data_IF_513954309225
#
_entry.id   IF_513954309225
#
_cell.length_a   1.000
_cell.length_b   1.000
_cell.length_c   1.000
_cell.angle_alpha   90.00
_cell.angle_beta   90.00
_cell.angle_gamma   90.00
#
_symmetry.space_group_name_H-M   'P 1'
#
loop_
_entity.id
_entity.type
_entity.pdbx_description
1 polymer ?
#
# COMPACT_ATOMS: atom_id res chain seq x y z
N UNK A 1 0.72 -12.28 12.13
CA UNK A 1 -0.12 -11.63 13.05
C UNK A 1 -1.32 -11.64 12.78
N UNK A 2 -1.51 -10.63 12.06
CA UNK A 2 -2.78 -10.18 11.53
C UNK A 2 -3.81 -11.51 10.58
N UNK A 3 -3.13 -12.20 9.91
CA UNK A 3 -3.38 -13.50 9.07
C UNK A 3 -3.73 -14.63 10.22
N UNK A 4 -3.00 -14.65 11.48
CA UNK A 4 -3.71 -15.87 12.64
C UNK A 4 -4.74 -15.03 13.36
N UNK A 5 -4.66 -13.66 13.79
CA UNK A 5 -6.05 -13.32 14.30
C UNK A 5 -7.32 -13.13 13.44
N UNK A 6 -6.49 -12.76 11.97
CA UNK A 6 -8.41 -12.96 11.22
C UNK A 6 -8.44 -14.53 10.72
N UNK A 7 -8.11 -15.59 10.84
CA UNK A 7 -8.15 -16.67 10.41
C UNK A 7 -8.83 -17.17 12.18
N UNK A 8 -8.57 -16.93 13.34
CA UNK A 8 -8.81 -17.51 14.59
C UNK A 8 -10.67 -16.51 14.83
N UNK A 9 -10.52 -15.27 14.72
CA UNK A 9 -11.63 -14.67 14.80
C UNK A 9 -13.06 -15.09 13.66
N UNK A 10 -12.74 -15.39 12.22
CA UNK A 10 -13.63 -15.59 11.29
C UNK A 10 -13.54 -17.26 11.68
N UNK A 11 -13.47 -17.57 12.58
CA UNK A 11 -14.15 -19.04 12.96
C UNK A 11 -15.33 -19.15 13.64
N UNK A 12 -15.13 -17.90 14.50
CA UNK A 12 -16.41 -17.31 15.66
C UNK A 12 -17.44 -16.50 14.81
N UNK A 13 -16.89 -15.98 13.85
CA UNK A 13 -17.79 -14.55 12.94
C UNK A 13 -18.37 -14.59 11.87
N UNK A 14 -17.96 -15.61 10.59
CA UNK A 14 -17.85 -15.94 9.78
C UNK A 14 -19.16 -16.94 9.47
N UNK A 15 -19.79 -17.40 8.66
CA UNK A 15 -20.14 -18.64 8.11
C UNK A 15 -19.57 -19.29 7.15
N UNK A 16 -19.70 -20.46 6.75
CA UNK A 16 -18.79 -21.47 6.50
C UNK A 16 -17.96 -21.36 5.06
N UNK A 17 -19.33 -20.81 4.13
CA UNK A 17 -18.94 -19.91 2.38
C UNK A 17 -17.60 -18.65 3.17
N UNK A 18 -17.90 -18.16 3.99
CA UNK A 18 -17.52 -16.36 4.44
C UNK A 18 -16.12 -17.17 4.85
N UNK A 19 -15.74 -17.92 5.73
CA UNK A 19 -14.77 -18.61 6.47
C UNK A 19 -13.75 -18.90 5.18
N UNK A 20 -14.18 -19.79 4.01
CA UNK A 20 -13.28 -20.55 3.52
C UNK A 20 -12.69 -19.48 2.16
N UNK A 21 -13.45 -18.46 2.13
CA UNK A 21 -13.16 -17.02 1.53
C UNK A 21 -12.10 -16.44 1.80
N UNK A 22 -12.60 -16.57 3.45
CA UNK A 22 -11.54 -15.41 4.17
C UNK A 22 -9.99 -16.40 4.10
N UNK A 23 -9.92 -18.16 4.40
CA UNK A 23 -8.42 -18.73 4.15
C UNK A 23 -8.47 -18.82 3.05
N UNK A 24 -8.94 -18.99 1.62
CA UNK A 24 -8.80 -18.18 0.38
C UNK A 24 -7.79 -17.36 0.09
N UNK A 25 -8.23 -16.24 0.98
CA UNK A 25 -7.27 -14.70 0.72
C UNK A 25 -5.95 -14.84 2.18
N UNK A 26 -6.27 -15.50 3.17
CA UNK A 26 -4.96 -15.55 3.74
C UNK A 26 -3.48 -16.28 2.95
N UNK A 27 -4.36 -17.22 2.21
CA UNK A 27 -3.25 -18.17 1.14
C UNK A 27 -2.75 -16.88 -0.03
N UNK A 28 -3.63 -16.42 -0.70
CA UNK A 28 -3.46 -15.43 -1.28
C UNK A 28 -2.29 -14.08 -0.95
N UNK A 29 -2.96 -13.63 0.41
CA UNK A 29 -1.82 -12.70 1.02
C UNK A 29 -0.68 -13.01 1.18
N UNK A 30 -0.89 -14.05 1.59
CA UNK A 30 1.07 -14.83 2.53
C UNK A 30 1.65 -14.94 0.81
N UNK A 31 1.27 -14.99 -0.16
CA UNK A 31 1.85 -15.18 -1.89
C UNK A 31 1.88 -13.73 -2.60
N UNK A 32 0.93 -12.94 -1.86
CA UNK A 32 1.53 -11.39 -2.31
C UNK A 32 0.81 -11.38 -3.82
N UNK A 33 -0.34 -12.15 -3.98
CA UNK A 33 -1.25 -12.06 -4.98
C UNK A 33 -2.94 -11.83 -4.61
N UNK A 34 -3.10 -11.36 -3.67
CA UNK A 34 -4.79 -10.64 -3.25
C UNK A 34 -4.67 -10.04 -4.40
N UNK A 35 -4.42 -8.76 -4.99
CA UNK A 35 -4.83 -8.25 -6.21
C UNK A 35 -5.54 -9.05 -7.43
N UNK A 36 -4.58 -10.16 -7.40
CA UNK A 36 -5.08 -11.17 -9.13
C UNK A 36 -6.53 -11.97 -8.64
N UNK A 37 -6.42 -12.05 -7.25
CA UNK A 37 -7.88 -12.99 -6.99
C UNK A 37 -8.77 -12.12 -6.32
N UNK A 38 -8.35 -11.00 -6.25
CA UNK A 38 -9.72 -9.53 -5.72
C UNK A 38 -10.23 -9.41 -7.17
N UNK A 39 -9.41 -9.09 -8.38
CA UNK A 39 -9.84 -8.65 -9.57
C UNK A 39 -10.90 -9.91 -10.24
N UNK A 40 -10.40 -11.10 -10.11
CA UNK A 40 -11.18 -12.38 -10.38
C UNK A 40 -12.49 -12.51 -9.48
N UNK A 41 -12.84 -12.31 -8.19
CA UNK A 41 -13.59 -12.20 -8.03
C UNK A 41 -14.55 -10.75 -7.94
N UNK A 42 -14.23 -9.50 -8.55
CA UNK A 42 -14.86 -8.54 -8.92
C UNK A 42 -15.65 -8.79 -9.66
N UNK A 43 -17.31 -8.58 -9.60
CA UNK A 43 -18.65 -9.56 -10.22
C UNK A 43 -19.88 -8.96 -9.66
N UNK A 44 -21.11 -9.92 -10.40
CA UNK A 44 -22.03 -9.27 -10.36
C UNK A 44 -22.34 -9.92 -8.58
N UNK A 45 -22.22 -11.07 -8.56
CA UNK A 45 -22.22 -12.16 -7.34
C UNK A 45 -21.08 -11.99 -6.17
N UNK A 46 -20.53 -11.03 -6.54
CA UNK A 46 -18.94 -10.75 -5.44
C UNK A 46 -19.97 -10.29 -4.17
N UNK A 47 -19.41 -10.55 -3.10
CA UNK A 47 -19.46 -9.97 -1.27
C UNK A 47 -19.12 -8.66 -1.69
N UNK A 48 -19.95 -7.90 -0.77
CA UNK A 48 -19.46 -6.18 -0.95
C UNK A 48 -18.40 -5.84 -0.41
N UNK A 49 -17.31 -5.54 -0.70
CA UNK A 49 -16.02 -5.22 -0.49
C UNK A 49 -15.85 -4.77 1.14
N UNK A 50 -16.36 -4.23 1.81
CA UNK A 50 -16.76 -3.95 2.99
C UNK A 50 -16.73 -5.10 3.77
N UNK A 51 -17.38 -5.84 3.13
CA UNK A 51 -16.98 -7.32 4.11
C UNK A 51 -15.86 -8.15 4.17
N UNK A 52 -14.97 -8.10 3.45
CA UNK A 52 -14.08 -8.65 2.95
C UNK A 52 -12.35 -8.16 4.03
N UNK A 53 -12.01 -9.15 5.32
CA UNK A 53 -11.26 -8.88 6.10
C UNK A 53 -9.75 -8.53 5.82
N UNK A 54 -9.33 -8.84 5.04
CA UNK A 54 -8.55 -9.36 4.04
C UNK A 54 -8.23 -8.10 2.56
N UNK A 55 -9.68 -7.36 2.26
CA UNK A 55 -9.63 -6.80 1.14
C UNK A 55 -7.87 -5.55 1.21
N UNK A 56 -7.69 -5.57 1.85
CA UNK A 56 -6.65 -4.13 1.57
C UNK A 56 -5.53 -4.80 1.53
N UNK A 57 -5.28 -6.00 1.85
CA UNK A 57 -3.93 -6.70 1.06
C UNK A 57 -3.11 -6.94 -0.58
N UNK A 58 -4.10 -6.40 -1.64
CA UNK A 58 -3.89 -6.09 -2.63
C UNK A 58 -3.32 -4.94 -2.93
N UNK A 59 -3.30 -4.00 -2.17
CA UNK A 59 -2.18 -2.74 -2.56
C UNK A 59 -0.80 -2.99 -1.75
N UNK A 60 -0.58 -3.90 -0.50
CA UNK A 60 0.65 -4.48 -0.70
C UNK A 60 0.85 -5.68 -1.55
N UNK A 61 0.21 -6.60 -2.26
CA UNK A 61 0.41 -7.50 -3.40
C UNK A 61 1.23 -6.71 -4.28
N UNK A 62 0.69 -5.70 -5.13
CA UNK A 62 1.38 -5.16 -6.12
C UNK A 62 2.69 -4.41 -5.17
N UNK A 63 2.77 -3.68 -3.96
CA UNK A 63 3.95 -2.99 -3.80
C UNK A 63 5.17 -4.03 -3.49
N UNK A 64 4.95 -5.80 -3.10
CA UNK A 64 5.80 -6.33 -3.05
C UNK A 64 5.80 -7.81 -4.61
N UNK A 65 5.31 -7.35 -5.54
CA UNK A 65 5.67 -7.72 -6.78
C UNK A 65 6.43 -6.87 -7.52
N UNK A 66 6.40 -5.42 -7.24
CA UNK A 66 7.00 -4.58 -7.18
C UNK A 66 8.36 -4.60 -6.81
N UNK A 67 8.80 -4.93 -5.66
CA UNK A 67 10.06 -4.77 -4.62
C UNK A 67 11.13 -6.18 -5.45
N UNK A 68 10.38 -6.81 -5.86
CA UNK A 68 10.25 -8.13 -6.84
C UNK A 68 11.17 -7.96 -8.43
N UNK A 69 10.19 -7.65 -9.20
CA UNK A 69 10.23 -7.13 -10.28
C UNK A 69 11.41 -6.08 -10.74
N UNK A 70 11.23 -5.12 -9.99
CA UNK A 70 12.01 -3.99 -10.61
C UNK A 70 13.45 -3.89 -10.32
N UNK A 71 13.65 -4.45 -9.12
CA UNK A 71 15.57 -4.92 -8.84
C UNK A 71 16.24 -5.76 -9.87
N UNK A 72 15.48 -6.40 -10.43
CA UNK A 72 15.60 -7.49 -11.67
C UNK A 72 15.53 -6.95 -12.60
N UNK A 73 14.62 -5.94 -13.05
CA UNK A 73 14.89 -5.30 -14.00
C UNK A 73 15.81 -4.40 -14.30
N UNK A 74 16.21 -3.44 -13.22
CA UNK A 74 17.12 -2.53 -13.55
C UNK A 74 18.21 -3.45 -13.25
N UNK A 75 18.67 -4.53 -12.77
CA UNK A 75 19.66 -5.83 -13.07
C UNK A 75 20.30 -5.90 -14.30
N UNK A 76 19.00 -6.34 -15.17
CA UNK A 76 18.79 -6.78 -16.55
C UNK A 76 19.57 -5.27 -17.70
N UNK A 77 18.66 -4.42 -17.21
CA UNK A 77 19.35 -3.49 -17.41
C UNK A 77 20.68 -2.88 -17.64
N UNK A 78 20.89 -2.76 -16.70
CA UNK A 78 22.37 -2.25 -16.28
C UNK A 78 23.50 -3.49 -16.94
N UNK A 79 23.34 -4.60 -17.15
CA UNK A 79 24.13 -5.64 -17.22
C UNK A 79 24.42 -5.74 -18.95
N UNK A 80 22.93 -5.41 -19.37
CA UNK A 80 23.32 -5.03 -20.67
C UNK A 80 23.34 -3.36 -21.08
N UNK A 81 23.88 -2.46 -20.45
CA UNK A 81 24.48 -1.23 -20.23
C UNK A 81 23.54 -0.36 -20.84
N UNK A 82 22.22 -0.60 -20.49
CA UNK A 82 21.22 0.56 -20.81
C UNK A 82 21.32 1.86 -19.68
N UNK A 83 20.58 3.06 -20.62
CA UNK A 83 20.61 3.89 -19.66
C UNK A 83 19.25 3.55 -18.14
N UNK A 84 19.85 3.88 -17.42
CA UNK A 84 18.48 3.08 -16.15
C UNK A 84 17.20 4.18 -16.35
N UNK A 85 18.11 5.52 -16.19
CA UNK A 85 16.93 6.48 -16.03
C UNK A 85 16.05 6.23 -17.46
N UNK A 86 16.76 6.21 -18.61
CA UNK A 86 15.34 5.87 -19.30
C UNK A 86 14.15 5.04 -19.64
N UNK A 87 15.20 3.77 -19.20
CA UNK A 87 14.54 2.63 -18.76
C UNK A 87 13.42 2.87 -18.11
N UNK A 88 13.71 3.50 -16.65
CA UNK A 88 12.45 4.30 -15.50
C UNK A 88 11.39 4.50 -16.07
N UNK A 89 11.95 5.93 -16.95
CA UNK A 89 11.21 6.43 -17.43
C UNK A 89 10.28 5.89 -18.91
N UNK A 90 10.70 5.39 -19.34
CA UNK A 90 9.91 4.32 -20.34
C UNK A 90 8.86 3.38 -19.81
N UNK A 91 9.44 3.16 -18.84
CA UNK A 91 8.57 2.21 -18.36
C UNK A 91 7.02 2.61 -17.64
N UNK A 92 7.53 3.93 -16.99
CA UNK A 92 6.74 4.73 -16.13
C UNK A 92 5.95 5.36 -16.82
N UNK A 93 6.11 5.95 -18.41
CA UNK A 93 5.06 5.88 -19.31
C UNK A 93 4.59 5.09 -20.22
N UNK A 94 4.84 3.76 -19.84
CA UNK A 94 3.74 2.88 -20.61
C UNK A 94 3.09 2.20 -19.63
N UNK A 95 3.26 2.67 -18.11
CA UNK A 95 2.42 1.77 -17.18
C UNK A 95 1.08 2.75 -16.72
N UNK A 96 1.60 4.48 -16.88
CA UNK A 96 0.87 5.90 -16.80
C UNK A 96 -0.21 5.75 -18.12
N UNK A 97 0.29 5.45 -19.63
CA UNK A 97 -0.43 5.07 -20.88
C UNK A 97 -1.49 3.95 -20.49
N UNK A 98 -1.28 2.77 -19.70
CA UNK A 98 -1.97 1.86 -19.59
C UNK A 98 -3.17 2.02 -18.18
N UNK A 99 -2.70 2.99 -17.78
CA UNK A 99 -3.78 3.32 -16.84
C UNK A 99 -4.89 4.60 -17.14
N UNK A 100 -4.55 4.93 -17.65
CA UNK A 100 -5.03 6.28 -18.70
C UNK A 100 -6.48 5.44 -19.61
N UNK A 101 -5.48 3.98 -20.09
CA UNK A 101 -6.31 3.32 -20.91
C UNK A 101 -7.33 2.50 -20.25
N UNK A 102 -7.03 1.88 -18.82
CA UNK A 102 -7.70 1.06 -18.82
C UNK A 102 -8.80 1.26 -18.04
N UNK A 103 -8.41 3.20 -17.62
CA UNK A 103 -9.32 3.61 -16.47
C UNK A 103 -10.80 4.22 -17.32
N UNK A 104 -10.81 4.21 -18.31
CA UNK A 104 -11.78 4.31 -19.41
C UNK A 104 -12.21 3.25 -20.38
N UNK A 105 -11.95 1.64 -19.97
CA UNK A 105 -11.95 0.38 -20.50
C UNK A 105 -12.67 -0.60 -19.67
N UNK A 106 -11.71 -0.57 -18.59
CA UNK A 106 -12.06 -1.89 -17.27
C UNK A 106 -11.27 -1.17 -16.52
N UNK A 107 -12.00 -0.49 -15.57
CA UNK A 107 -12.20 0.20 -13.94
C UNK A 107 -11.66 -1.12 -12.78
N UNK A 108 -12.37 -1.64 -13.31
CA UNK A 108 -11.65 -3.35 -11.86
C UNK A 108 -10.53 -3.37 -12.10
N UNK A 109 -9.92 -3.76 -13.11
CA UNK A 109 -8.64 -4.25 -14.09
C UNK A 109 -7.66 -3.21 -13.48
N UNK A 110 -7.87 -1.97 -14.01
CA UNK A 110 -6.96 -0.57 -13.63
C UNK A 110 -6.69 -0.88 -12.06
N UNK A 111 -7.75 -1.01 -11.43
CA UNK A 111 -7.75 -1.05 -10.01
C UNK A 111 -6.35 -1.58 -9.45
N UNK A 112 -6.29 -2.95 -9.56
CA UNK A 112 -6.04 -4.36 -9.27
C UNK A 112 -4.66 -4.57 -10.12
N UNK A 113 -4.69 -3.87 -11.34
CA UNK A 113 -3.48 -5.03 -11.51
C UNK A 113 -2.12 -4.16 -11.40
N UNK A 114 -1.10 -4.84 -11.69
CA UNK A 114 0.24 -3.98 -11.24
C UNK A 114 0.63 -3.47 -12.48
N UNK A 115 0.75 -3.56 -13.68
CA UNK A 115 0.83 -2.61 -15.01
C UNK A 115 0.45 -1.62 -15.15
N UNK A 116 -0.80 -1.11 -14.12
CA UNK A 116 -1.26 0.41 -14.16
C UNK A 116 -1.44 0.93 -13.21
N UNK A 117 -0.16 0.38 -12.14
CA UNK A 117 0.49 1.07 -10.49
C UNK A 117 1.63 1.24 -10.40
N UNK A 118 2.65 0.91 -11.39
CA UNK A 118 3.58 0.58 -11.58
C UNK A 118 4.33 1.65 -11.43
N UNK A 119 3.56 2.86 -12.15
CA UNK A 119 3.95 4.27 -12.72
C UNK A 119 4.11 4.92 -11.02
N UNK A 120 3.24 4.97 -10.42
CA UNK A 120 3.15 5.59 -9.00
C UNK A 120 4.48 5.60 -8.46
N UNK A 121 5.04 4.21 -7.77
CA UNK A 121 6.21 3.40 -7.30
C UNK A 121 7.43 3.80 -8.12
N UNK A 122 7.36 3.86 -9.37
CA UNK A 122 8.05 4.47 -10.57
C UNK A 122 8.04 6.04 -10.35
N UNK A 123 7.50 6.43 -10.06
CA UNK A 123 7.67 8.29 -9.78
C UNK A 123 8.72 8.28 -8.68
N UNK A 124 8.95 7.26 -7.26
CA UNK A 124 9.77 7.71 -6.62
C UNK A 124 10.82 7.11 -7.12
N UNK A 125 10.44 5.95 -7.91
CA UNK A 125 12.37 5.70 -8.78
C UNK A 125 13.00 6.43 -9.47
N UNK A 126 12.42 7.50 -10.18
CA UNK A 126 12.70 8.24 -10.74
C UNK A 126 13.26 9.45 -10.12
N UNK A 127 12.50 10.11 -9.02
CA UNK A 127 13.06 11.09 -8.18
C UNK A 127 14.26 10.39 -7.50
N UNK A 128 14.56 9.42 -6.78
CA UNK A 128 15.53 9.14 -6.29
C UNK A 128 16.85 8.59 -7.33
N UNK A 129 16.68 8.36 -8.37
CA UNK A 129 17.42 8.21 -9.45
C UNK A 129 18.34 9.58 -9.56
N UNK A 130 17.46 10.63 -10.08
CA UNK A 130 17.57 11.72 -10.41
C UNK A 130 18.58 12.87 -9.01
N UNK A 131 18.64 12.18 -7.77
CA UNK A 131 18.42 12.50 -6.24
C UNK A 131 20.26 12.05 -6.50
N UNK A 132 20.42 10.65 -6.55
CA UNK A 132 22.06 10.05 -6.27
C UNK A 132 22.54 10.02 -7.22
N UNK A 133 22.40 10.68 -9.11
CA UNK A 133 23.11 10.23 -10.21
C UNK A 133 22.97 11.80 -10.99
N UNK A 134 22.13 12.68 -10.88
CA UNK A 134 22.01 13.39 -11.82
C UNK A 134 21.13 15.01 -10.57
N UNK A 135 22.05 14.76 -10.00
CA UNK A 135 21.38 16.04 -8.84
C UNK A 135 21.46 17.79 -9.83
N UNK A 136 22.36 18.01 -11.04
CA UNK A 136 21.92 19.55 -11.20
C UNK A 136 20.67 18.96 -12.48
N UNK A 137 20.30 18.02 -12.92
CA UNK A 137 18.77 18.04 -13.35
C UNK A 137 18.24 18.38 -12.24
N UNK A 138 18.02 17.40 -11.47
CA UNK A 138 17.15 17.12 -10.16
C UNK A 138 16.77 18.84 -9.73
N UNK A 139 18.07 19.39 -9.61
CA UNK A 139 17.96 21.26 -9.18
C UNK A 139 17.20 21.93 -10.51
N UNK A 140 17.58 21.78 -11.72
CA UNK A 140 16.69 22.21 -12.98
C UNK A 140 15.52 22.29 -13.04
N UNK A 141 14.98 20.99 -12.41
CA UNK A 141 13.36 20.97 -12.96
C UNK A 141 12.52 21.05 -11.30
N UNK A 142 13.83 21.63 -10.14
CA UNK A 142 12.65 22.02 -9.05
C UNK A 142 12.28 23.69 -9.60
N UNK A 143 11.17 24.03 -9.46
CA UNK A 143 10.02 25.18 -9.35
C UNK A 143 10.01 25.72 -8.02
N UNK A 144 10.17 26.92 -8.03
CA UNK A 144 10.15 28.01 -6.54
C UNK A 144 11.31 27.30 -5.42
N UNK A 145 10.60 27.90 -4.61
CA UNK A 145 11.41 27.68 -3.18
C UNK A 145 10.83 25.63 -3.35
N UNK A 146 11.91 25.63 -1.88
CA UNK A 146 11.65 24.10 -1.15
C UNK A 146 10.25 23.90 -0.49
N UNK A 147 10.16 25.11 0.49
CA UNK A 147 8.82 25.64 0.86
C UNK A 147 7.66 25.58 0.21
N UNK A 148 7.57 26.11 -0.52
CA UNK A 148 6.53 26.56 -1.90
C UNK A 148 6.34 24.89 -2.35
N UNK A 149 6.82 24.03 -2.94
CA UNK A 149 6.96 22.55 -3.42
C UNK A 149 6.52 21.64 -2.06
N UNK A 150 6.99 21.98 -1.23
CA UNK A 150 6.27 20.99 0.46
C UNK A 150 4.95 21.22 0.43
N UNK A 151 4.26 22.75 0.73
CA UNK A 151 3.09 23.27 0.49
C UNK A 151 2.49 22.89 -0.50
N UNK A 152 2.57 23.42 -2.08
CA UNK A 152 1.97 22.43 -2.86
C UNK A 152 1.69 21.02 -3.00
N UNK A 153 2.95 20.26 -2.98
CA UNK A 153 2.40 18.79 -2.69
C UNK A 153 1.46 18.11 -1.55
N UNK A 154 1.46 19.29 -0.16
CA UNK A 154 0.52 19.05 0.71
C UNK A 154 -1.22 19.16 0.28
N UNK A 155 -1.08 20.54 -0.34
CA UNK A 155 -2.26 21.07 -1.16
C UNK A 155 -2.80 19.59 -2.05
N UNK A 156 -2.03 18.92 -2.83
CA UNK A 156 -2.24 18.24 -3.70
C UNK A 156 -2.84 16.54 -3.27
N UNK A 157 -2.53 16.44 -2.37
CA UNK A 157 -2.49 15.40 -0.80
C UNK A 157 -3.78 15.67 -0.41
N UNK A 158 -4.45 17.13 0.10
CA UNK A 158 -5.52 17.70 0.68
C UNK A 158 -6.89 16.98 -0.89
N UNK A 159 -6.18 18.01 -1.43
CA UNK A 159 -7.18 17.33 -2.57
C UNK A 159 -7.56 16.24 -3.22
N UNK A 160 -6.47 15.48 -3.32
CA UNK A 160 -6.97 13.94 -3.79
C UNK A 160 -7.50 13.33 -2.25
N UNK A 161 -7.61 14.12 -1.30
CA UNK A 161 -8.43 13.24 0.10
C UNK A 161 -9.97 14.19 -0.39
N UNK A 162 -10.47 14.86 -1.03
CA UNK A 162 -11.46 16.27 -1.06
C UNK A 162 -12.32 15.34 -2.42
N UNK A 163 -11.38 15.35 -3.19
CA UNK A 163 -11.70 15.55 -5.08
C UNK A 163 -12.06 13.74 -5.33
N UNK A 164 -11.18 12.68 -4.62
CA UNK A 164 -11.48 11.41 -5.13
C UNK A 164 -12.27 10.49 -4.33
N UNK A 165 -13.75 10.63 -5.34
CA UNK A 165 -15.06 9.89 -4.58
C UNK A 165 -15.13 8.59 -5.15
N UNK A 166 -16.07 7.82 -4.46
CA UNK A 166 -16.31 6.48 -5.16
C UNK A 166 -17.24 6.61 -6.78
N UNK A 167 -17.49 8.25 -7.29
CA UNK A 167 -18.07 8.17 -8.77
C UNK A 167 -16.87 8.46 -9.65
N UNK A 168 -15.61 8.67 -9.35
CA UNK A 168 -14.50 8.78 -10.01
C UNK A 168 -14.01 7.46 -11.06
N UNK A 169 -13.20 7.47 -11.66
CA UNK A 169 -12.47 6.10 -12.18
C UNK A 169 -11.26 6.60 -11.67
N UNK A 170 -10.88 5.57 -10.67
CA UNK A 170 -9.79 5.91 -9.76
C UNK A 170 -9.28 4.59 -10.16
N UNK A 171 -8.01 4.64 -10.52
CA UNK A 171 -6.80 5.28 -10.10
C UNK A 171 -6.81 6.81 -11.31
N UNK A 172 -6.73 6.43 -12.64
CA UNK A 172 -6.95 7.18 -14.10
C UNK A 172 -6.08 8.34 -13.74
N UNK A 173 -6.25 10.01 -13.73
CA UNK A 173 -5.88 11.00 -13.61
C UNK A 173 -5.65 11.13 -12.18
N UNK A 174 -6.85 10.62 -11.58
CA UNK A 174 -6.96 11.49 -10.10
C UNK A 174 -5.98 11.01 -9.21
N UNK A 175 -5.62 9.70 -9.85
CA UNK A 175 -3.95 9.23 -8.96
C UNK A 175 -2.91 10.29 -9.02
N UNK A 176 -2.71 10.99 -10.15
CA UNK A 176 -1.57 12.24 -10.28
C UNK A 176 -1.37 13.08 -8.77
N UNK A 177 -2.90 13.36 -8.72
CA UNK A 177 -3.22 14.28 -7.25
C UNK A 177 -2.11 13.95 -5.70
N UNK A 178 -2.17 12.71 -5.61
CA UNK A 178 -1.15 11.98 -4.49
C UNK A 178 0.25 11.58 -4.63
N UNK A 179 0.36 11.01 -6.04
CA UNK A 179 1.79 10.81 -6.39
C UNK A 179 2.64 11.69 -6.68
N UNK A 180 1.82 12.63 -7.55
CA UNK A 180 2.73 14.18 -7.68
C UNK A 180 2.84 14.81 -6.53
N UNK A 181 1.72 15.17 -5.69
CA UNK A 181 2.05 15.08 -4.16
C UNK A 181 3.16 14.83 -3.13
N UNK A 182 2.93 13.63 -3.45
CA UNK A 182 4.33 12.62 -2.52
C UNK A 182 5.87 12.93 -3.24
N UNK A 183 5.85 13.36 -4.22
CA UNK A 183 6.58 13.51 -5.07
C UNK A 183 7.38 15.46 -4.77
N UNK A 184 6.88 16.10 -5.24
CA UNK A 184 6.40 17.38 -4.50
C UNK A 184 7.25 17.32 -2.94
N UNK A 185 6.78 16.97 -1.98
CA UNK A 185 6.95 16.80 -0.95
C UNK A 185 8.50 15.82 -0.65
N UNK A 186 8.59 15.27 -1.11
CA UNK A 186 9.75 14.27 -0.89
C UNK A 186 11.04 15.08 -1.55
N UNK A 187 10.58 15.54 -3.02
CA UNK A 187 11.65 16.59 -3.93
C UNK A 187 12.34 17.99 -2.85
N UNK A 188 10.80 18.27 -2.19
CA UNK A 188 11.69 19.73 -1.22
C UNK A 188 12.37 19.57 0.19
N UNK A 189 12.96 18.26 0.44
CA UNK A 189 13.78 17.60 1.39
C UNK A 189 13.22 18.58 2.43
N UNK A 190 14.35 18.01 4.07
CA UNK A 190 13.85 18.25 5.33
C UNK A 190 13.45 19.56 5.57
N UNK A 191 14.28 20.09 4.95
CA UNK A 191 14.59 21.79 5.50
C UNK A 191 13.36 22.76 5.07
N UNK A 192 12.46 22.24 4.25
CA UNK A 192 11.35 22.89 4.02
C UNK A 192 10.13 22.97 4.77
N UNK A 193 9.36 24.36 4.67
CA UNK A 193 8.92 24.60 6.09
C UNK A 193 7.74 23.58 6.22
N UNK A 194 6.83 23.01 5.49
CA UNK A 194 6.04 22.07 5.52
C UNK A 194 6.46 20.82 6.35
N UNK A 195 7.91 20.06 6.01
CA UNK A 195 8.15 19.22 6.26
C UNK A 195 8.69 18.71 7.53
N UNK A 196 9.34 20.08 8.03
CA UNK A 196 10.24 20.74 9.05
C UNK A 196 9.02 21.10 9.96
N UNK A 197 8.11 21.98 9.87
CA UNK A 197 6.86 22.36 10.92
C UNK A 197 5.85 21.46 11.17
N UNK A 198 5.57 20.55 9.82
CA UNK A 198 4.43 19.93 10.40
C UNK A 198 4.85 18.46 10.45
N UNK A 199 5.13 17.67 9.27
CA UNK A 199 5.93 16.53 9.06
C UNK A 199 6.52 15.80 9.89
N UNK A 200 7.40 16.81 10.53
CA UNK A 200 8.21 16.36 11.44
C UNK A 200 7.94 16.13 13.22
N UNK A 201 6.66 16.81 13.03
CA UNK A 201 6.15 16.58 14.34
C UNK A 201 5.96 15.38 14.78
N UNK A 202 6.07 15.24 16.58
CA UNK A 202 6.89 14.05 17.29
C UNK A 202 5.00 13.63 16.86
N UNK A 203 4.01 13.60 16.85
CA UNK A 203 3.08 12.67 16.76
C UNK A 203 2.60 12.31 15.20
N UNK A 204 3.33 12.93 14.14
CA UNK A 204 3.02 12.15 12.66
C UNK A 204 4.28 11.73 12.76
N UNK A 205 5.21 11.57 13.29
CA UNK A 205 6.46 10.48 13.25
C UNK A 205 6.44 9.51 14.18
N UNK A 206 4.93 9.66 14.89
CA UNK A 206 4.84 8.08 15.72
C UNK A 206 3.67 8.31 14.55
N UNK A 207 3.09 8.56 14.30
CA UNK A 207 1.80 7.77 13.50
C UNK A 207 2.21 7.40 12.17
N UNK A 208 3.74 7.28 11.56
CA UNK A 208 4.31 7.17 10.45
C UNK A 208 4.94 6.31 10.93
N UNK A 209 5.56 5.87 12.40
CA UNK A 209 6.58 4.67 12.86
C UNK A 209 5.28 3.33 12.98
N UNK A 210 4.01 3.42 13.43
CA UNK A 210 3.12 2.92 13.41
C UNK A 210 2.17 2.66 12.31
N UNK A 211 2.57 3.15 10.84
CA UNK A 211 1.86 2.85 9.81
C UNK A 211 1.73 2.02 9.28
N UNK A 212 2.21 1.39 9.12
CA UNK A 212 2.21 -0.24 8.19
C UNK A 212 1.74 -1.24 9.11
N UNK A 213 1.97 -1.14 10.70
CA UNK A 213 1.36 -2.26 11.35
C UNK A 213 -0.24 -1.92 11.40
N UNK A 214 -0.84 -0.43 11.12
CA UNK A 214 -1.94 0.40 11.75
C UNK A 214 -2.50 -0.40 10.40
N UNK A 215 -1.73 0.18 9.16
CA UNK A 215 -2.86 -0.44 7.88
C UNK A 215 -2.97 -2.06 7.86
N UNK A 216 -2.17 -2.76 8.25
CA UNK A 216 -2.42 -4.19 8.48
C UNK A 216 -3.62 -4.24 9.54
N UNK A 217 -3.99 -3.68 10.78
CA UNK A 217 -5.29 -4.00 11.25
C UNK A 217 -6.53 -3.28 11.61
N UNK A 218 -6.24 -2.57 10.85
CA UNK A 218 -7.30 -0.84 10.72
C UNK A 218 -8.74 -1.84 9.92
N UNK A 219 -8.39 -2.57 8.59
CA UNK A 219 -9.53 -2.74 7.92
C UNK A 219 -10.01 -4.21 8.24
N UNK A 220 -9.53 -5.37 8.65
CA UNK A 220 -10.24 -6.39 9.30
C UNK A 220 -10.73 -6.32 10.72
N UNK A 221 -10.34 -5.02 11.51
CA UNK A 221 -11.34 -4.94 12.76
C UNK A 221 -12.39 -3.96 12.09
N UNK A 222 -12.42 -3.35 11.35
CA UNK A 222 -13.82 -2.57 10.65
C UNK A 222 -14.60 -3.32 9.93
N UNK A 223 -13.96 -4.17 9.25
CA UNK A 223 -14.79 -5.60 8.37
C UNK A 223 -15.13 -6.54 9.08
N UNK A 224 -14.70 -6.85 9.69
CA UNK A 224 -15.70 -7.95 10.86
C UNK A 224 -16.49 -7.10 11.90
N UNK A 225 -16.34 -5.87 12.44
CA UNK A 225 -17.45 -5.26 12.96
C UNK A 225 -18.76 -5.10 11.77
N UNK A 226 -18.07 -4.97 10.69
CA UNK A 226 -19.65 -5.19 9.74
C UNK A 226 -20.54 -6.43 9.45
N UNK A 227 -19.64 -7.01 9.25
CA UNK A 227 -19.88 -8.77 9.46
C UNK A 227 -20.78 -8.69 10.46
N UNK A 228 -20.41 -8.62 11.65
CA UNK A 228 -21.10 -9.12 13.54
C UNK A 228 -22.64 -7.97 13.05
N UNK A 229 -22.51 -6.38 12.66
CA UNK A 229 -23.92 -5.92 12.87
C UNK A 229 -24.59 -6.40 11.60
N UNK A 230 -23.92 -6.66 10.50
CA UNK A 230 -24.87 -7.26 9.33
C UNK A 230 -25.13 -5.72 8.70
N UNK A 231 -24.88 -4.58 8.96
CA UNK A 231 -25.22 -3.31 8.51
C UNK A 231 -23.81 -2.18 8.93
N UNK A 232 -23.93 -1.17 8.21
CA UNK A 232 -23.11 -0.28 8.37
C UNK A 232 -22.87 0.01 10.05
N UNK A 233 -21.75 -0.14 10.55
CA UNK A 233 -21.80 -0.23 12.48
C UNK A 233 -21.93 1.39 12.60
N UNK A 234 -21.99 1.55 13.77
CA UNK A 234 -22.77 2.90 14.80
C UNK A 234 -21.16 3.22 14.87
N UNK A 235 -21.05 4.71 14.52
CA UNK A 235 -19.84 5.72 15.05
C UNK A 235 -19.17 4.68 16.10
N UNK A 236 -20.21 4.57 17.14
CA UNK A 236 -18.89 4.07 18.56
C UNK A 236 -18.48 3.16 18.45
N UNK A 237 -18.49 1.94 17.64
CA UNK A 237 -18.25 0.86 17.22
C UNK A 237 -16.73 0.88 16.17
N UNK A 238 -17.02 2.24 15.03
CA UNK A 238 -16.23 2.15 13.77
C UNK A 238 -15.04 2.73 15.20
N UNK A 239 -15.84 4.03 16.22
CA UNK A 239 -14.05 4.54 16.60
C UNK A 239 -13.79 3.58 17.33
N UNK A 240 -14.29 2.38 18.13
CA UNK A 240 -13.87 1.75 19.43
C UNK A 240 -12.61 0.39 18.10
N UNK A 241 -13.00 0.72 17.08
CA UNK A 241 -11.96 -0.67 16.48
C UNK A 241 -11.16 0.10 15.22
N UNK A 242 -11.03 1.43 15.22
CA UNK A 242 -9.89 2.54 15.10
C UNK A 242 -9.26 2.18 16.20
N UNK A 243 -9.25 2.85 17.40
CA UNK A 243 -8.88 3.00 18.34
C UNK A 243 -7.89 1.83 19.20
N UNK A 244 -8.74 0.49 18.64
CA UNK A 244 -8.01 -0.79 18.95
C UNK A 244 -6.87 -0.98 17.92
N UNK A 245 -7.27 -0.47 16.19
CA UNK A 245 -5.97 -0.67 15.68
C UNK A 245 -4.99 0.03 15.97
N UNK A 246 -4.89 1.37 16.38
CA UNK A 246 -3.66 1.77 16.39
C UNK A 246 -3.23 1.18 17.98
N UNK A 247 -4.06 0.62 18.99
CA UNK A 247 -3.22 0.03 20.08
C UNK A 247 -2.89 -1.43 19.58
N UNK A 248 -3.21 -2.09 18.60
CA UNK A 248 -2.74 -3.18 18.39
C UNK A 248 -1.29 -3.18 17.39
N UNK A 249 -1.37 -1.43 16.31
CA UNK A 249 -0.73 -1.49 15.35
C UNK A 249 0.75 -0.75 16.34
N UNK A 250 0.60 0.06 17.78
CA UNK A 250 1.82 0.30 18.56
C UNK A 250 2.70 -1.08 19.09
N UNK A 251 1.80 -1.39 19.46
CA UNK A 251 2.28 -3.08 20.01
C UNK A 251 2.90 -3.77 18.81
N UNK A 252 2.40 -4.09 17.88
CA UNK A 252 2.96 -4.42 16.69
C UNK A 252 4.12 -3.90 16.62
N UNK A 253 4.43 -2.83 16.47
CA UNK A 253 5.43 -2.04 16.20
C UNK A 253 6.89 -2.03 17.24
N UNK A 254 6.22 -1.77 18.35
CA UNK A 254 7.25 -2.31 19.67
C UNK A 254 7.77 -3.76 20.04
N UNK A 255 6.61 -4.35 19.65
CA UNK A 255 7.34 -5.83 20.05
C UNK A 255 7.80 -7.11 18.84
N UNK A 256 7.48 -6.55 17.56
CA UNK A 256 7.70 -7.19 16.40
C UNK A 256 8.68 -6.19 15.43
N UNK A 257 8.30 -5.48 14.92
CA UNK A 257 8.68 -4.70 13.92
C UNK A 257 9.83 -4.23 14.56
N UNK A 258 10.48 -3.58 15.18
CA UNK A 258 10.89 -2.90 15.45
C UNK A 258 12.58 -3.62 16.45
N UNK A 259 11.73 -4.63 16.66
CA UNK A 259 12.94 -5.99 17.14
C UNK A 259 13.57 -6.51 15.86
N UNK A 260 12.77 -6.51 14.78
CA UNK A 260 13.36 -7.07 13.77
C UNK A 260 13.83 -6.30 12.81
N UNK A 261 13.54 -4.96 12.74
CA UNK A 261 14.05 -3.88 11.96
C UNK A 261 14.92 -3.39 12.52
N UNK A 262 15.75 -3.12 13.66
CA UNK A 262 16.25 -2.39 14.18
C UNK A 262 17.15 -3.24 15.39
N UNK A 263 17.10 -4.61 15.83
CA UNK A 263 17.92 -5.47 16.21
C UNK A 263 18.80 -6.21 15.16
N UNK A 264 19.36 -7.06 15.52
CA UNK A 264 20.45 -8.16 15.01
C UNK A 264 19.84 -9.27 15.04
N UNK A 265 18.48 -9.28 14.34
CA UNK A 265 18.01 -10.49 13.59
C UNK A 265 19.15 -11.48 12.69
N UNK A 266 19.27 -12.56 13.96
CA UNK A 266 20.06 -13.48 12.88
C UNK A 266 19.44 -13.38 11.49
N UNK A 267 19.85 -14.64 10.85
CA UNK A 267 19.23 -15.20 9.41
C UNK A 267 18.25 -15.81 9.95
N UNK A 268 18.27 -16.40 10.71
CA UNK A 268 17.43 -17.49 11.52
C UNK A 268 16.02 -16.70 11.99
N UNK A 269 15.90 -15.19 12.17
CA UNK A 269 14.59 -15.02 12.43
C UNK A 269 13.31 -14.75 11.48
N UNK A 270 14.84 -14.27 10.61
CA UNK A 270 13.96 -13.84 9.35
C UNK A 270 13.63 -15.10 8.13
N UNK A 271 13.92 -15.92 8.44
CA UNK A 271 13.71 -17.54 8.00
C UNK A 271 12.25 -17.70 8.78
N UNK A 272 12.98 -17.68 10.07
CA UNK A 272 11.34 -18.50 10.95
C UNK A 272 10.20 -17.31 10.58
N UNK A 273 10.47 -16.43 10.57
CA UNK A 273 9.07 -15.23 10.18
C UNK A 273 8.57 -15.70 8.73
N UNK A 274 9.05 -16.18 7.87
CA UNK A 274 8.65 -16.38 6.81
C UNK A 274 8.35 -17.51 6.39
N UNK A 275 8.45 -18.85 7.15
CA UNK A 275 7.86 -19.38 7.24
C UNK A 275 6.96 -19.98 8.30
N UNK A 276 6.59 -19.16 9.43
CA UNK A 276 5.56 -19.03 10.10
C UNK A 276 4.42 -18.45 9.31
N UNK A 277 4.77 -17.22 8.51
CA UNK A 277 3.51 -16.69 7.05
C UNK A 277 3.44 -17.98 6.32
N UNK A 278 4.07 -18.64 5.53
CA UNK A 278 3.55 -19.49 5.08
C UNK A 278 3.21 -20.92 5.61
N UNK A 279 3.60 -20.83 6.57
CA UNK A 279 2.76 -22.11 7.49
C UNK A 279 1.08 -21.93 7.77
N UNK A 280 0.81 -20.41 7.82
CA UNK A 280 -0.19 -19.76 8.41
C UNK A 280 -1.42 -19.66 6.68
N UNK A 281 -0.66 -19.67 6.23
CA UNK A 281 -1.20 -20.06 5.18
C UNK A 281 -1.52 -21.07 4.56
N UNK A 282 -0.76 -22.31 4.51
CA UNK A 282 -1.12 -23.57 4.67
C UNK A 282 -2.20 -24.39 4.96
N UNK A 283 -2.16 -23.95 6.36
CA UNK A 283 -3.52 -24.47 7.58
C UNK A 283 -4.57 -23.37 6.91
N UNK A 284 -4.79 -22.10 6.44
CA UNK A 284 -5.53 -21.49 6.15
C UNK A 284 -6.18 -22.22 4.54
N UNK A 285 -5.17 -23.16 4.03
CA UNK A 285 -5.58 -23.66 3.01
C UNK A 285 -6.24 -25.37 2.71
N UNK A 286 -6.31 -25.80 4.25
CA UNK A 286 -6.62 -26.89 4.15
C UNK A 286 -8.10 -27.06 4.55
N UNK A 287 -8.28 -25.82 5.47
CA UNK A 287 -10.47 -25.41 5.16
C UNK A 287 -10.54 -24.82 3.80
#
# INVERSE_FOLDING_TARGET
>A
MVFVASFAFGWFALFADEYKQLSKHIVRGALFISNFTLWRESGYFDNSAETKPLLHLWSLGIEEQFYILWPLLLWCAWKKRFNLLFVTLAITVISFACNIWKANSDVVADFYSPQTRFWELLSGSCLAYLALFNERTLQRLKIGSDSLRSCCGAALLVAGVIFITKERAFPGWWALLPTVGAVLIISAGAQAWFNRAVLSHRLLVWFGLISFPLYLWHWPLLAFARVIESETPAVEVRLAAVSLSVVLAWLTYRLIERPVRFGKPGRAGVILLMVLMLAVGLVAGLN
#
